data_IF_112756939720
#
_entry.id   IF_112756939720
#
_cell.length_a   1.000
_cell.length_b   1.000
_cell.length_c   1.000
_cell.angle_alpha   90.00
_cell.angle_beta   90.00
_cell.angle_gamma   90.00
#
_symmetry.space_group_name_H-M   'P 1'
#
loop_
_entity.id
_entity.type
_entity.pdbx_description
1 polymer ?
2 non-polymer ?
3 non-polymer ?
4 non-polymer ?
5 non-polymer ?
6 non-polymer ?
7 water ?
#
# COMPACT_ATOMS: atom_id res chain seq x y z
N UNK A 4 -4.62 -1.18 -13.49
CA UNK A 4 -4.71 -2.61 -13.91
C UNK A 4 -6.14 -3.17 -13.61
N UNK A 5 -6.53 -3.30 -12.31
CA UNK A 5 -7.91 -3.65 -11.81
C UNK A 5 -8.26 -2.67 -10.67
N UNK A 6 -9.45 -2.07 -10.66
CA UNK A 6 -9.71 -0.96 -9.74
C UNK A 6 -11.06 -0.99 -9.04
N UNK A 7 -11.11 -0.20 -7.98
CA UNK A 7 -12.31 -0.04 -7.17
C UNK A 7 -13.24 0.87 -7.93
N UNK A 8 -14.46 0.38 -8.16
CA UNK A 8 -15.53 1.19 -8.75
C UNK A 8 -16.18 1.97 -7.62
N UNK A 9 -16.48 3.23 -7.88
CA UNK A 9 -17.21 4.07 -6.93
C UNK A 9 -16.47 4.42 -5.65
N UNK A 10 -15.14 4.44 -5.72
CA UNK A 10 -14.33 4.80 -4.57
C UNK A 10 -14.69 6.14 -4.04
N UNK A 11 -14.91 6.18 -2.72
CA UNK A 11 -15.08 7.41 -1.96
C UNK A 11 -13.83 7.69 -1.15
N UNK A 12 -12.94 8.50 -1.70
CA UNK A 12 -11.60 8.61 -1.14
C UNK A 12 -11.60 9.17 0.29
N UNK A 13 -12.56 10.01 0.63
CA UNK A 13 -12.59 10.59 1.96
C UNK A 13 -12.73 9.52 3.05
N UNK A 14 -13.37 8.41 2.70
CA UNK A 14 -13.63 7.31 3.61
C UNK A 14 -12.46 6.35 3.84
N UNK A 15 -11.38 6.51 3.09
CA UNK A 15 -10.15 5.77 3.44
C UNK A 15 -9.25 6.46 4.47
N UNK A 16 -9.62 7.64 4.94
CA UNK A 16 -8.80 8.32 5.92
C UNK A 16 -8.61 7.49 7.16
N UNK A 17 -7.46 7.70 7.80
CA UNK A 17 -7.20 7.19 9.12
C UNK A 17 -6.12 6.15 9.19
N UNK A 18 -6.16 5.37 10.26
CA UNK A 18 -5.12 4.38 10.60
C UNK A 18 -5.21 3.19 9.67
N UNK A 19 -4.04 2.69 9.27
CA UNK A 19 -4.00 1.44 8.54
C UNK A 19 -2.75 0.68 8.91
N UNK A 20 -2.79 -0.63 8.66
CA UNK A 20 -1.66 -1.52 8.89
C UNK A 20 -1.37 -2.28 7.60
N UNK A 21 -0.09 -2.35 7.21
CA UNK A 21 0.34 -3.15 6.05
C UNK A 21 0.44 -4.63 6.43
N UNK A 22 -0.67 -5.33 6.36
CA UNK A 22 -0.72 -6.71 6.78
C UNK A 22 0.07 -7.60 5.84
N UNK A 23 -0.03 -7.33 4.54
CA UNK A 23 0.70 -8.13 3.54
C UNK A 23 1.17 -7.31 2.38
N UNK A 24 2.27 -7.77 1.78
CA UNK A 24 2.88 -7.10 0.65
C UNK A 24 3.25 -8.11 -0.39
N UNK A 25 3.15 -7.72 -1.65
CA UNK A 25 3.59 -8.60 -2.76
C UNK A 25 4.27 -7.74 -3.80
N UNK A 26 5.16 -8.31 -4.60
CA UNK A 26 5.81 -7.50 -5.63
C UNK A 26 6.22 -8.36 -6.82
N UNK A 27 6.40 -7.70 -7.97
CA UNK A 27 6.70 -8.36 -9.25
C UNK A 27 8.09 -8.97 -9.26
N UNK A 28 9.00 -8.36 -8.51
CA UNK A 28 10.37 -8.76 -8.44
C UNK A 28 10.79 -9.02 -7.01
N UNK A 29 11.54 -10.11 -6.81
CA UNK A 29 12.02 -10.50 -5.47
C UNK A 29 12.79 -9.37 -4.78
N UNK A 30 13.62 -8.64 -5.53
CA UNK A 30 14.50 -7.60 -4.99
C UNK A 30 13.73 -6.41 -4.43
N UNK A 31 12.47 -6.28 -4.82
CA UNK A 31 11.64 -5.19 -4.30
C UNK A 31 11.25 -5.38 -2.85
N UNK A 32 11.27 -6.61 -2.37
CA UNK A 32 10.84 -6.89 -1.01
C UNK A 32 11.83 -7.72 -0.18
N UNK A 33 12.88 -8.29 -0.78
CA UNK A 33 13.64 -9.33 -0.05
C UNK A 33 14.88 -8.77 0.65
N UNK A 34 14.68 -7.66 1.33
CA UNK A 34 15.71 -7.08 2.16
C UNK A 34 14.98 -6.11 3.04
N UNK A 35 15.49 -5.93 4.25
CA UNK A 35 14.83 -5.07 5.21
C UNK A 35 14.67 -3.64 4.65
N UNK A 36 15.63 -3.21 3.83
CA UNK A 36 15.63 -1.88 3.21
C UNK A 36 15.24 -1.90 1.71
N UNK A 37 14.63 -2.99 1.25
CA UNK A 37 14.23 -3.13 -0.15
C UNK A 37 13.26 -2.00 -0.53
N UNK A 38 13.28 -1.56 -1.80
CA UNK A 38 12.47 -0.43 -2.24
C UNK A 38 10.99 -0.48 -1.87
N UNK A 39 10.35 -1.63 -1.99
CA UNK A 39 8.90 -1.70 -1.72
C UNK A 39 8.57 -2.08 -0.27
N UNK A 40 9.58 -2.25 0.57
CA UNK A 40 9.30 -2.53 1.98
C UNK A 40 8.97 -1.21 2.67
N UNK A 41 7.73 -0.77 2.47
CA UNK A 41 7.22 0.52 2.92
C UNK A 41 5.96 0.23 3.72
N UNK A 42 5.90 0.77 4.95
CA UNK A 42 4.88 0.45 5.92
C UNK A 42 3.93 1.61 6.06
N UNK A 43 2.63 1.35 5.90
CA UNK A 43 1.65 2.41 5.91
C UNK A 43 1.26 2.66 7.35
N UNK A 44 1.21 3.94 7.72
CA UNK A 44 0.75 4.37 9.05
C UNK A 44 -0.65 4.98 8.92
N UNK A 45 -0.80 5.90 7.98
CA UNK A 45 -2.05 6.63 7.89
C UNK A 45 -2.29 7.11 6.47
N UNK A 46 -3.55 7.17 6.07
CA UNK A 46 -3.90 7.80 4.81
C UNK A 46 -4.65 9.08 5.14
N UNK A 47 -4.25 10.17 4.51
CA UNK A 47 -4.86 11.49 4.79
C UNK A 47 -5.29 12.14 3.48
N UNK A 48 -6.50 11.83 3.04
CA UNK A 48 -7.08 12.52 1.88
C UNK A 48 -7.14 14.02 2.12
N UNK A 49 -6.82 14.83 1.11
CA UNK A 49 -6.91 16.28 1.24
C UNK A 49 -8.33 16.73 0.84
N UNK A 50 -8.74 17.96 1.24
CA UNK A 50 -10.08 18.42 0.82
C UNK A 50 -10.26 18.42 -0.69
N UNK A 51 -9.16 18.65 -1.42
CA UNK A 51 -9.17 18.67 -2.88
C UNK A 51 -9.08 17.27 -3.53
N UNK A 52 -8.99 16.22 -2.71
CA UNK A 52 -9.10 14.84 -3.18
C UNK A 52 -7.78 14.18 -3.54
N UNK A 53 -6.65 14.81 -3.19
CA UNK A 53 -5.35 14.12 -3.21
C UNK A 53 -5.28 13.19 -2.00
N UNK A 54 -4.25 12.34 -1.94
CA UNK A 54 -4.13 11.33 -0.90
C UNK A 54 -2.73 11.37 -0.37
N UNK A 55 -2.60 11.83 0.86
CA UNK A 55 -1.32 11.84 1.51
C UNK A 55 -1.14 10.55 2.28
N UNK A 56 0.07 10.01 2.18
CA UNK A 56 0.46 8.83 2.89
C UNK A 56 1.50 9.19 3.94
N UNK A 57 1.26 8.72 5.14
CA UNK A 57 2.28 8.65 6.15
C UNK A 57 2.79 7.20 6.20
N UNK A 58 4.11 7.06 6.07
CA UNK A 58 4.79 5.79 5.88
C UNK A 58 6.00 5.68 6.79
N UNK A 59 6.43 4.44 7.04
CA UNK A 59 7.80 4.17 7.55
C UNK A 59 8.60 3.41 6.50
N UNK A 60 9.92 3.58 6.55
CA UNK A 60 10.84 2.95 5.62
C UNK A 60 12.13 2.67 6.38
N UNK A 61 12.62 1.43 6.34
CA UNK A 61 13.96 1.12 6.85
C UNK A 61 14.99 1.63 5.85
N UNK A 62 15.82 2.57 6.29
CA UNK A 62 16.88 3.10 5.46
C UNK A 62 18.05 3.53 6.33
N UNK A 63 19.24 3.50 5.74
CA UNK A 63 20.47 3.82 6.45
C UNK A 63 20.47 3.34 7.91
N UNK A 64 20.07 2.09 8.10
CA UNK A 64 20.14 1.42 9.39
C UNK A 64 19.09 1.73 10.45
N UNK A 65 18.01 2.42 10.08
CA UNK A 65 16.91 2.59 11.03
C UNK A 65 15.57 2.85 10.33
N UNK A 66 14.53 2.95 11.14
CA UNK A 66 13.16 3.12 10.65
C UNK A 66 12.81 4.59 10.52
N UNK A 67 12.85 5.08 9.29
CA UNK A 67 12.60 6.48 9.00
C UNK A 67 11.13 6.76 8.71
N UNK A 68 10.69 7.96 9.06
CA UNK A 68 9.35 8.45 8.74
C UNK A 68 9.34 9.09 7.37
N UNK A 69 8.28 8.85 6.61
CA UNK A 69 8.12 9.42 5.28
C UNK A 69 6.70 9.96 5.11
N UNK A 70 6.56 11.01 4.31
CA UNK A 70 5.27 11.64 4.05
C UNK A 70 5.26 11.97 2.57
N UNK A 71 4.31 11.39 1.85
CA UNK A 71 4.22 11.47 0.40
C UNK A 71 2.79 11.77 0.01
N UNK A 72 2.59 12.70 -0.92
CA UNK A 72 1.25 12.96 -1.44
C UNK A 72 1.13 12.38 -2.86
N UNK A 73 0.07 11.60 -3.07
CA UNK A 73 -0.27 11.11 -4.39
C UNK A 73 -1.42 11.97 -4.88
N UNK A 74 -1.22 12.60 -6.03
CA UNK A 74 -2.19 13.57 -6.55
C UNK A 74 -3.29 12.85 -7.32
N UNK A 75 -4.52 13.36 -7.19
CA UNK A 75 -5.64 12.82 -7.93
C UNK A 75 -5.48 12.93 -9.45
N UNK A 76 -6.18 12.05 -10.13
CA UNK A 76 -6.32 12.07 -11.56
C UNK A 76 -7.80 12.09 -11.89
N UNK A 77 -8.16 11.93 -13.16
CA UNK A 77 -9.58 11.89 -13.51
C UNK A 77 -10.25 10.58 -13.15
N UNK A 78 -9.45 9.57 -12.87
CA UNK A 78 -9.99 8.31 -12.42
C UNK A 78 -9.93 8.33 -10.89
N UNK A 79 -11.08 8.15 -10.22
CA UNK A 79 -11.02 8.26 -8.77
C UNK A 79 -10.11 7.26 -8.05
N UNK A 80 -9.87 6.11 -8.65
CA UNK A 80 -9.08 5.07 -7.97
C UNK A 80 -7.60 5.16 -8.29
N UNK A 81 -7.18 6.14 -9.09
CA UNK A 81 -5.79 6.22 -9.52
C UNK A 81 -5.16 7.54 -9.15
N UNK A 82 -4.01 7.47 -8.50
CA UNK A 82 -3.28 8.68 -8.06
C UNK A 82 -1.86 8.65 -8.63
N UNK A 83 -1.24 9.82 -8.78
CA UNK A 83 0.05 9.94 -9.42
C UNK A 83 1.03 10.58 -8.46
N UNK A 84 2.26 10.08 -8.43
CA UNK A 84 3.29 10.63 -7.54
C UNK A 84 4.18 11.63 -8.29
N UNK A 85 4.40 12.80 -7.69
CA UNK A 85 5.31 13.81 -8.27
C UNK A 85 6.78 13.43 -8.03
N UNK A 86 7.49 13.02 -9.09
CA UNK A 86 8.88 12.57 -8.96
C UNK A 86 9.60 12.58 -10.32
N UNK A 87 10.87 12.21 -10.33
CA UNK A 87 11.56 12.04 -11.61
C UNK A 87 10.89 10.94 -12.43
N UNK A 88 10.41 9.94 -11.72
CA UNK A 88 9.73 8.83 -12.34
C UNK A 88 8.22 9.06 -12.29
N UNK A 89 7.50 8.45 -13.22
CA UNK A 89 6.05 8.54 -13.26
C UNK A 89 5.49 7.27 -12.67
N UNK A 90 5.09 7.33 -11.41
CA UNK A 90 4.54 6.19 -10.71
C UNK A 90 3.09 6.46 -10.33
N UNK A 91 2.32 5.39 -10.18
CA UNK A 91 0.92 5.52 -9.85
C UNK A 91 0.60 4.70 -8.63
N UNK A 92 -0.39 5.17 -7.90
CA UNK A 92 -1.01 4.42 -6.85
C UNK A 92 -2.40 4.03 -7.34
N UNK A 93 -2.71 2.74 -7.32
CA UNK A 93 -4.01 2.28 -7.71
C UNK A 93 -4.74 1.62 -6.54
N UNK A 94 -5.97 2.06 -6.28
CA UNK A 94 -6.78 1.44 -5.25
C UNK A 94 -7.65 0.35 -5.89
N UNK A 95 -7.40 -0.92 -5.52
CA UNK A 95 -8.04 -2.04 -6.16
C UNK A 95 -9.39 -2.32 -5.56
N UNK A 96 -9.49 -2.19 -4.24
CA UNK A 96 -10.68 -2.59 -3.53
C UNK A 96 -10.56 -2.15 -2.08
N UNK A 97 -11.70 -1.86 -1.47
CA UNK A 97 -11.77 -1.51 -0.06
C UNK A 97 -13.23 -1.63 0.40
N UNK A 98 -13.42 -1.94 1.69
CA UNK A 98 -14.72 -1.78 2.37
C UNK A 98 -14.68 -0.67 3.41
N UNK A 99 -13.59 0.10 3.42
CA UNK A 99 -13.36 1.29 4.25
C UNK A 99 -13.18 1.00 5.73
N UNK A 100 -14.00 0.08 6.24
CA UNK A 100 -13.99 -0.23 7.67
C UNK A 100 -13.06 -1.35 8.11
N UNK A 101 -12.58 -2.19 7.18
CA UNK A 101 -11.70 -3.32 7.56
C UNK A 101 -10.42 -3.43 6.70
N UNK A 102 -10.55 -3.28 5.38
CA UNK A 102 -9.42 -3.58 4.46
C UNK A 102 -9.38 -2.65 3.27
N UNK A 103 -8.18 -2.48 2.72
CA UNK A 103 -7.97 -1.74 1.50
C UNK A 103 -6.80 -2.40 0.76
N UNK A 104 -6.98 -2.63 -0.53
CA UNK A 104 -5.95 -3.21 -1.37
C UNK A 104 -5.46 -2.17 -2.35
N UNK A 105 -4.16 -2.00 -2.47
CA UNK A 105 -3.62 -1.03 -3.41
C UNK A 105 -2.33 -1.53 -4.00
N UNK A 106 -1.95 -0.90 -5.11
CA UNK A 106 -0.71 -1.22 -5.77
C UNK A 106 0.00 0.06 -6.14
N UNK A 107 1.32 0.00 -6.08
CA UNK A 107 2.21 1.03 -6.55
C UNK A 107 2.83 0.50 -7.82
N UNK A 108 2.74 1.27 -8.89
CA UNK A 108 3.19 0.79 -10.20
C UNK A 108 4.08 1.82 -10.86
N UNK A 109 5.13 1.38 -11.57
CA UNK A 109 5.99 2.33 -12.27
C UNK A 109 5.70 2.27 -13.78
N UNK A 110 6.62 2.76 -14.60
CA UNK A 110 6.54 2.56 -16.06
C UNK A 110 7.90 2.11 -16.59
N UNK A 115 7.71 -3.66 -16.57
CA UNK A 115 7.59 -2.71 -15.47
C UNK A 115 7.42 -3.42 -14.11
N UNK A 116 7.43 -2.63 -13.04
CA UNK A 116 7.41 -3.22 -11.72
C UNK A 116 6.23 -2.72 -10.88
N UNK A 117 5.81 -3.58 -9.96
CA UNK A 117 4.54 -3.48 -9.29
C UNK A 117 4.79 -3.98 -7.87
N UNK A 118 4.30 -3.25 -6.88
CA UNK A 118 4.25 -3.73 -5.50
C UNK A 118 2.84 -3.46 -5.02
N UNK A 119 2.22 -4.42 -4.34
CA UNK A 119 0.86 -4.26 -3.84
C UNK A 119 0.80 -4.58 -2.35
N UNK A 120 -0.17 -3.99 -1.66
CA UNK A 120 -0.37 -4.26 -0.25
C UNK A 120 -1.79 -4.58 0.09
N UNK A 121 -1.98 -5.33 1.16
CA UNK A 121 -3.27 -5.52 1.80
C UNK A 121 -3.23 -4.76 3.10
N UNK A 122 -4.02 -3.70 3.20
CA UNK A 122 -4.06 -2.86 4.39
C UNK A 122 -5.26 -3.24 5.18
N UNK A 123 -5.10 -3.24 6.50
CA UNK A 123 -6.19 -3.51 7.43
C UNK A 123 -6.20 -2.44 8.52
N UNK A 124 -7.35 -2.29 9.16
CA UNK A 124 -7.56 -1.19 10.11
C UNK A 124 -6.98 -1.49 11.48
N UNK A 125 -6.86 -2.77 11.78
CA UNK A 125 -6.49 -3.25 13.11
C UNK A 125 -5.35 -4.27 13.02
N UNK A 126 -4.56 -4.43 14.11
CA UNK A 126 -3.41 -5.36 14.07
C UNK A 126 -3.85 -6.81 14.24
N UNK A 127 -4.60 -7.31 13.26
CA UNK A 127 -5.15 -8.66 13.26
C UNK A 127 -4.99 -9.25 11.88
N UNK A 128 -4.81 -10.56 11.83
CA UNK A 128 -4.72 -11.27 10.57
C UNK A 128 -6.12 -11.53 10.08
N UNK A 129 -6.49 -10.87 8.99
CA UNK A 129 -7.84 -10.92 8.45
C UNK A 129 -7.82 -11.82 7.22
N UNK A 130 -8.21 -13.07 7.41
CA UNK A 130 -8.08 -14.07 6.34
C UNK A 130 -8.94 -13.71 5.15
N UNK A 131 -10.09 -13.11 5.40
CA UNK A 131 -10.99 -12.68 4.32
C UNK A 131 -10.35 -11.58 3.47
N UNK A 132 -9.67 -10.64 4.11
CA UNK A 132 -8.97 -9.59 3.37
C UNK A 132 -7.80 -10.18 2.59
N UNK A 133 -7.08 -11.11 3.20
CA UNK A 133 -5.96 -11.77 2.53
C UNK A 133 -6.38 -12.63 1.34
N UNK A 134 -7.55 -13.23 1.45
CA UNK A 134 -8.16 -14.00 0.36
C UNK A 134 -8.46 -13.06 -0.80
N UNK A 135 -9.01 -11.88 -0.52
CA UNK A 135 -9.24 -10.87 -1.55
C UNK A 135 -7.93 -10.38 -2.16
N UNK A 136 -6.90 -10.24 -1.32
CA UNK A 136 -5.58 -9.83 -1.81
C UNK A 136 -5.03 -10.88 -2.78
N UNK A 137 -5.03 -12.14 -2.37
CA UNK A 137 -4.58 -13.21 -3.25
C UNK A 137 -5.37 -13.32 -4.55
N UNK A 138 -6.68 -13.10 -4.51
CA UNK A 138 -7.48 -13.13 -5.75
C UNK A 138 -7.04 -12.02 -6.67
N UNK A 139 -6.82 -10.83 -6.13
CA UNK A 139 -6.31 -9.73 -6.94
C UNK A 139 -4.94 -10.05 -7.56
N UNK A 140 -4.09 -10.71 -6.78
CA UNK A 140 -2.71 -11.01 -7.21
C UNK A 140 -2.62 -12.06 -8.31
N UNK A 141 -3.63 -12.91 -8.47
CA UNK A 141 -3.51 -13.94 -9.52
C UNK A 141 -3.53 -13.31 -10.92
N UNK A 142 -4.08 -12.10 -11.05
CA UNK A 142 -4.04 -11.36 -12.33
C UNK A 142 -2.74 -10.59 -12.59
N UNK A 143 -1.76 -10.71 -11.69
CA UNK A 143 -0.55 -9.92 -11.74
C UNK A 143 0.69 -10.81 -11.65
N UNK A 144 1.80 -10.38 -12.28
CA UNK A 144 3.01 -11.19 -12.34
C UNK A 144 3.91 -11.03 -11.10
N UNK A 145 3.41 -11.49 -9.96
CA UNK A 145 4.14 -11.34 -8.68
C UNK A 145 5.08 -12.49 -8.44
N UNK A 146 6.21 -12.21 -7.80
CA UNK A 146 7.22 -13.24 -7.47
C UNK A 146 7.67 -13.25 -6.04
N UNK A 147 7.15 -12.33 -5.22
CA UNK A 147 7.42 -12.41 -3.79
C UNK A 147 6.20 -11.92 -3.01
N UNK A 148 5.93 -12.57 -1.89
CA UNK A 148 4.80 -12.18 -1.03
C UNK A 148 5.16 -12.41 0.40
N UNK A 149 4.71 -11.51 1.26
CA UNK A 149 4.95 -11.74 2.67
C UNK A 149 3.85 -11.16 3.50
N UNK A 150 3.76 -11.65 4.73
CA UNK A 150 2.69 -11.16 5.62
C UNK A 150 3.23 -11.13 7.04
N UNK A 151 2.60 -10.28 7.84
CA UNK A 151 3.11 -9.91 9.14
C UNK A 151 2.15 -10.37 10.21
N UNK A 152 2.70 -10.65 11.39
CA UNK A 152 1.90 -11.11 12.50
C UNK A 152 1.52 -9.90 13.39
N UNK A 153 0.57 -10.11 14.30
CA UNK A 153 0.07 -8.98 15.11
C UNK A 153 1.12 -8.32 15.98
N UNK A 154 2.11 -9.09 16.44
CA UNK A 154 3.19 -8.50 17.21
C UNK A 154 4.00 -7.55 16.34
N UNK A 155 4.43 -8.02 15.17
CA UNK A 155 5.15 -7.17 14.24
C UNK A 155 4.39 -5.94 13.81
N UNK A 156 3.08 -6.08 13.61
CA UNK A 156 2.22 -4.98 13.15
C UNK A 156 2.20 -3.83 14.15
N UNK A 157 2.52 -4.12 15.41
CA UNK A 157 2.56 -3.05 16.42
C UNK A 157 3.94 -2.43 16.64
N UNK A 158 4.93 -2.87 15.88
CA UNK A 158 6.27 -2.34 15.98
C UNK A 158 6.60 -1.42 14.82
N UNK A 159 7.49 -0.47 15.07
CA UNK A 159 8.01 0.41 14.03
C UNK A 159 8.73 -0.41 12.96
N UNK A 160 8.35 -0.21 11.70
CA UNK A 160 8.90 -0.99 10.60
C UNK A 160 8.73 -2.50 10.75
N UNK A 161 7.76 -2.92 11.57
CA UNK A 161 7.32 -4.30 11.65
C UNK A 161 8.46 -5.22 12.04
N UNK A 162 9.32 -4.75 12.94
CA UNK A 162 10.46 -5.54 13.40
C UNK A 162 9.99 -6.69 14.29
X LIG B 1 4.38 4.73 -1.95
X LIG B 1 5.62 4.13 -2.21
X LIG B 1 3.81 2.62 -0.32
X LIG B 1 3.46 4.12 -1.09
X LIG B 1 9.29 6.51 0.06
X LIG B 1 4.91 1.91 -1.52
X LIG B 1 5.69 2.74 -2.34
X LIG B 1 2.82 6.54 -2.33
X LIG B 1 1.92 5.92 -1.47
X LIG B 1 2.23 4.72 -0.85
X LIG B 1 5.00 0.53 -1.65
X LIG B 1 5.85 -0.03 -2.60
X LIG B 1 6.61 0.79 -3.42
X LIG B 1 6.53 2.17 -3.29
X LIG B 1 6.85 5.00 -2.42
X LIG B 1 7.41 5.39 -1.03
X LIG B 1 8.57 6.34 -1.22
X LIG B 1 10.66 5.97 -0.08
X LIG B 1 9.35 7.93 0.42
X LIG B 1 7.69 0.14 -4.61
X LIG B 1 4.04 5.94 -2.57
X LIG C 1 -5.59 13.22 -15.28
X LIG C 1 -5.64 14.04 -16.50
X LIG C 1 -6.22 14.00 -14.19
X LIG C 1 -6.33 11.95 -15.49
X LIG C 1 -4.16 12.94 -14.94
X LIG D 1 -12.01 -14.91 9.48
X LIG D 1 -12.25 -15.23 8.10
X LIG D 1 -11.64 -13.43 9.65
X LIG D 1 -11.58 -12.77 8.37
X LIG D 1 -10.33 -13.27 10.41
X LIG D 1 -9.27 -14.06 9.84
X LIG E 1 13.27 9.55 -0.08
X LIG E 1 12.62 10.37 -1.17
X LIG E 1 12.31 9.37 1.07
X LIG E 1 14.49 10.26 0.44
X LIG E 1 13.65 8.19 -0.63
X LIG F 1 3.21 -17.63 2.36
#
# INVERSE_FOLDING_TARGET
ASVTQTMKGLDIQKVAGTWYSLAMAASDISLLDAQSAPARVYVEELKPTPEGDLEFLLQKWENGECAQKKIIAEKTKIPAVFKIDALNENKVLVLDTDYKKYLLFCFENSAEPEQSLACQCLVRTPEVDDEALEKFDKALKALPMHIRLSFNPTQLEEQCHI
Z80 C1 N1 S1 C2 N2 C3 C4 C5 C6 C7 C8 C9 C10 C11 C12 C13 C14 C15 C16 CL1 C17
SO4 S O1 O2 O3 O4
GOL C1 O1 C2 O2 C3 O3
PO4 P O1 O2 O3 O4
CL CL
#
